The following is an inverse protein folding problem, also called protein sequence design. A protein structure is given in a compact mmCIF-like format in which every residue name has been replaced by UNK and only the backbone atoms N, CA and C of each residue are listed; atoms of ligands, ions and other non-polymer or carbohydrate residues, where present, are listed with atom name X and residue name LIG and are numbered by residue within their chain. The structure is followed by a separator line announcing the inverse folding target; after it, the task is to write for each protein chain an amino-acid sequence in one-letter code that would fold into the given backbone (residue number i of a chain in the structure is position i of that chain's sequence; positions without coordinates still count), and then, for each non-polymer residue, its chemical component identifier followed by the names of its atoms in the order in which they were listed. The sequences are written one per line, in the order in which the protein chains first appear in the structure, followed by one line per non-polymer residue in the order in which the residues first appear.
data_IF_126488813846
#
_entry.id   IF_126488813846
#
_cell.length_a   1.000
_cell.length_b   1.000
_cell.length_c   1.000
_cell.angle_alpha   90.00
_cell.angle_beta   90.00
_cell.angle_gamma   90.00
#
_symmetry.space_group_name_H-M   'P 1'
#
loop_
_entity.id
_entity.type
_entity.pdbx_description
1 polymer ?
#
# COMPACT_ATOMS: atom_id res chain seq x y z
N UNK A 1 16.30 -8.71 -8.92
CA UNK A 1 15.15 -9.35 -7.94
C UNK A 1 15.23 -7.79 -7.29
N UNK A 2 13.75 -8.24 -6.66
CA UNK A 2 13.06 -7.11 -5.49
C UNK A 2 14.57 -6.30 -4.78
N UNK A 3 15.75 -6.98 -4.42
CA UNK A 3 16.32 -6.05 -3.67
C UNK A 3 17.23 -4.99 -4.69
N UNK A 4 17.37 -5.44 -5.73
CA UNK A 4 18.29 -4.34 -6.89
C UNK A 4 17.06 -2.99 -7.32
N UNK A 5 16.25 -3.11 -6.57
CA UNK A 5 15.25 -1.71 -6.94
C UNK A 5 15.32 -0.52 -5.90
N UNK A 6 16.11 0.75 -6.29
CA UNK A 6 15.84 1.35 -4.86
C UNK A 6 15.17 1.52 -4.24
N UNK A 7 15.47 1.48 -3.14
CA UNK A 7 13.78 2.89 -1.64
C UNK A 7 13.90 3.81 -2.20
N UNK A 8 12.36 4.15 -2.36
CA UNK A 8 11.94 6.20 -2.43
C UNK A 8 11.07 5.63 -0.83
N UNK A 9 11.33 6.95 -0.42
CA UNK A 9 10.86 7.27 0.85
C UNK A 9 10.08 8.37 1.01
N UNK A 10 8.85 8.19 2.06
CA UNK A 10 8.16 9.51 1.81
C UNK A 10 7.59 9.92 3.18
N UNK A 11 7.74 10.81 4.16
CA UNK A 11 6.66 11.24 5.04
C UNK A 11 6.21 12.60 5.30
N UNK A 12 5.28 12.84 6.23
CA UNK A 12 4.56 13.90 6.34
C UNK A 12 4.14 13.71 7.37
N UNK A 13 3.97 14.86 8.68
CA UNK A 13 3.88 15.39 9.67
C UNK A 13 4.39 13.75 10.64
N UNK A 14 3.73 13.46 11.81
CA UNK A 14 3.40 12.46 12.88
C UNK A 14 3.08 10.98 12.17
N UNK A 15 1.49 11.46 11.60
CA UNK A 15 1.24 10.26 11.12
C UNK A 15 1.86 9.55 9.97
N UNK A 16 2.11 10.23 8.72
CA UNK A 16 2.34 9.52 7.71
C UNK A 16 3.94 9.21 7.50
N UNK A 17 3.76 8.18 6.53
CA UNK A 17 5.51 8.06 6.63
C UNK A 17 5.30 6.20 6.18
N UNK A 18 6.40 5.98 4.65
CA UNK A 18 6.50 4.56 4.58
C UNK A 18 8.13 4.69 3.89
N UNK A 19 8.57 4.21 3.29
CA UNK A 19 9.42 3.36 2.13
C UNK A 19 8.65 2.54 1.31
N UNK A 20 9.07 2.41 -0.22
CA UNK A 20 8.95 1.61 -1.51
C UNK A 20 9.58 1.21 -2.14
N UNK A 21 9.48 0.40 -2.80
CA UNK A 21 10.31 0.07 -4.14
C UNK A 21 9.28 0.20 -5.29
N UNK A 22 9.73 0.70 -6.29
CA UNK A 22 8.80 0.95 -7.98
C UNK A 22 9.28 -0.20 -8.60
N UNK A 23 8.49 -1.60 -8.17
CA UNK A 23 8.87 -2.79 -9.24
C UNK A 23 8.52 -2.92 -10.38
N UNK A 24 7.24 -2.31 -10.47
CA UNK A 24 7.06 -2.08 -12.29
C UNK A 24 7.58 -1.06 -13.00
N UNK A 25 7.48 0.00 -12.78
CA UNK A 25 9.15 1.05 -13.43
C UNK A 25 10.35 -0.03 -13.56
N UNK A 26 10.50 -0.33 -12.81
CA UNK A 26 12.09 -1.14 -12.79
C UNK A 26 11.96 -2.51 -13.52
N UNK A 27 10.76 -3.04 -13.45
CA UNK A 27 10.20 -4.25 -14.60
C UNK A 27 9.73 -3.67 -15.86
N UNK A 28 9.74 -2.14 -15.75
CA UNK A 28 9.06 -1.68 -17.62
C UNK A 28 7.94 -2.02 -17.76
N UNK A 29 7.03 -2.24 -16.38
CA UNK A 29 5.65 -2.25 -16.77
C UNK A 29 5.13 -0.72 -17.16
N UNK A 30 3.92 -0.48 -17.95
CA UNK A 30 3.17 0.14 -18.50
C UNK A 30 2.09 0.72 -18.31
N UNK A 31 0.94 -0.40 -17.98
CA UNK A 31 -0.38 0.13 -17.90
C UNK A 31 -0.63 -0.33 -16.67
N UNK A 32 0.30 -1.52 -15.20
CA UNK A 32 -0.42 -1.13 -14.29
C UNK A 32 1.35 -0.80 -13.24
N UNK A 33 1.44 -0.19 -12.16
CA UNK A 33 1.89 0.18 -11.32
C UNK A 33 2.09 -0.68 -10.56
N UNK A 34 3.33 -1.23 -9.75
CA UNK A 34 3.43 -2.35 -8.71
C UNK A 34 4.64 -1.94 -7.84
N UNK A 35 4.55 -1.66 -6.82
CA UNK A 35 5.12 -0.76 -5.48
C UNK A 35 5.35 -2.26 -4.63
N UNK A 36 6.37 -2.37 -3.44
CA UNK A 36 6.28 -3.25 -2.36
C UNK A 36 6.68 -1.91 -1.53
N UNK A 37 5.66 -1.76 -0.57
CA UNK A 37 5.35 -0.99 0.27
C UNK A 37 6.04 -1.41 1.64
N UNK A 38 6.64 -0.84 2.37
CA UNK A 38 6.93 -0.92 4.09
C UNK A 38 6.36 0.28 4.94
N UNK A 39 5.58 0.22 6.05
CA UNK A 39 5.30 1.08 7.07
C UNK A 39 6.46 1.21 8.21
N UNK A 40 6.91 2.10 8.57
CA UNK A 40 7.60 2.35 10.06
C UNK A 40 6.61 2.50 10.99
N UNK A 41 7.16 1.85 11.95
CA UNK A 41 5.64 1.96 13.21
C UNK A 41 4.90 2.81 13.20
N UNK A 42 3.66 2.37 14.00
CA UNK A 42 2.20 3.29 13.66
C UNK A 42 2.32 4.45 12.59
N UNK A 43 2.72 4.77 11.51
CA UNK A 43 2.38 5.43 10.46
C UNK A 43 1.32 4.21 9.44
N UNK A 44 0.79 5.17 8.55
CA UNK A 44 0.17 5.40 7.78
C UNK A 44 0.17 5.43 6.21
N UNK A 45 0.06 5.11 5.18
CA UNK A 45 0.69 4.97 3.90
C UNK A 45 0.11 6.21 3.38
N UNK A 46 -1.26 6.07 3.69
CA UNK A 46 -2.50 7.22 2.76
C UNK A 46 -3.48 7.82 3.85
N UNK A 47 -3.57 8.94 3.04
CA UNK A 47 -5.11 9.55 3.95
C UNK A 47 -6.27 8.05 3.61
N UNK A 48 -7.47 8.36 4.49
CA UNK A 48 -8.42 7.38 4.01
C UNK A 48 -9.20 8.61 2.54
N UNK A 49 -8.87 7.48 1.74
CA UNK A 49 -8.94 7.57 -0.32
C UNK A 49 -10.01 6.84 -0.76
N UNK A 50 -10.74 7.03 -1.52
CA UNK A 50 -10.88 6.00 -2.64
C UNK A 50 -10.46 6.97 -4.18
N UNK A 51 -10.20 5.70 -5.38
CA UNK A 51 -10.02 6.02 -6.27
C UNK A 51 -11.52 5.93 -7.37
N UNK A 52 -11.11 7.27 -8.16
CA UNK A 52 -12.10 7.08 -9.43
C UNK A 52 -12.02 6.28 -10.87
N UNK A 53 -10.78 6.26 -10.95
CA UNK A 53 -10.79 5.69 -12.48
C UNK A 53 -9.63 4.30 -12.10
N UNK A 54 -8.83 4.61 -11.24
CA UNK A 54 -7.66 3.25 -11.04
C UNK A 54 -8.54 2.16 -9.72
N UNK A 55 -8.51 1.12 -10.35
CA UNK A 55 -8.15 -0.38 -9.34
C UNK A 55 -7.31 -0.17 -8.58
N UNK A 56 -7.37 -0.34 -7.39
CA UNK A 56 -5.99 -0.81 -6.43
C UNK A 56 -5.78 -2.29 -5.75
N UNK A 57 -5.17 -2.58 -5.96
CA UNK A 57 -4.75 -4.11 -5.02
C UNK A 57 -3.46 -4.59 -3.97
N UNK A 58 -4.14 -4.76 -2.64
CA UNK A 58 -2.67 -4.40 -1.83
C UNK A 58 -2.82 -5.94 -1.34
N UNK A 59 -1.22 -6.64 -1.25
CA UNK A 59 -0.99 -8.01 -0.84
C UNK A 59 -0.03 -7.86 0.57
N UNK A 60 -0.41 -8.68 1.47
CA UNK A 60 -0.02 -8.32 2.49
C UNK A 60 1.49 -9.66 2.35
N UNK A 61 3.05 -9.73 2.99
CA UNK A 61 3.44 -10.76 2.56
C UNK A 61 3.69 -10.97 4.06
N UNK A 62 3.35 -10.30 5.05
CA UNK A 62 3.00 -11.06 6.68
C UNK A 62 4.15 -10.43 7.62
N UNK A 63 5.11 -9.53 6.72
CA UNK A 63 6.36 -9.30 7.91
C UNK A 63 6.04 -7.93 8.38
N UNK A 64 4.97 -7.40 8.18
CA UNK A 64 4.59 -6.68 9.50
C UNK A 64 3.37 -6.92 9.85
N UNK A 65 3.74 -7.30 11.28
CA UNK A 65 2.70 -8.29 12.05
C UNK A 65 1.49 -7.11 12.69
N UNK A 66 1.50 -5.94 12.51
CA UNK A 66 0.90 -5.28 12.87
C UNK A 66 -0.17 -4.48 11.57
N UNK A 67 0.18 -4.74 10.63
CA UNK A 67 -0.31 -4.29 9.28
C UNK A 67 -1.74 -4.25 9.18
N UNK A 68 -2.36 -2.91 9.03
CA UNK A 68 -3.91 -2.90 8.58
C UNK A 68 -4.39 -2.27 7.91
N UNK A 69 -5.59 -2.64 7.08
CA UNK A 69 -6.26 -1.84 6.66
C UNK A 69 -7.56 -1.18 7.09
N UNK A 70 -7.83 0.34 7.17
CA UNK A 70 -9.22 0.48 7.51
C UNK A 70 -9.61 0.36 6.43
N UNK A 71 -11.44 0.39 6.15
CA UNK A 71 -12.09 0.54 5.13
C UNK A 71 -13.76 1.27 6.13
N UNK A 72 -14.28 0.11 6.47
CA UNK A 72 -15.10 0.66 7.41
C UNK A 72 -15.25 0.46 8.32
N UNK A 73 -13.92 -0.79 8.84
CA UNK A 73 -13.34 -0.87 10.28
C UNK A 73 -12.28 -1.17 10.04
N UNK A 74 -11.23 -1.20 11.37
CA UNK A 74 -9.93 -1.92 10.96
C UNK A 74 -9.84 -3.12 11.08
N UNK A 75 -9.45 -4.14 9.90
CA UNK A 75 -8.76 -5.22 10.05
C UNK A 75 -7.71 -5.85 9.89
N UNK A 76 -6.72 -6.27 10.38
CA UNK A 76 -5.59 -6.91 10.41
C UNK A 76 -5.65 -7.38 9.18
N UNK A 77 -4.22 -7.63 8.67
CA UNK A 77 -3.62 -8.43 7.26
C UNK A 77 -2.38 -9.78 8.57
N UNK A 78 -2.99 -11.08 7.60
CA UNK A 78 -1.82 -11.63 8.12
C UNK A 78 -1.32 -12.14 6.36
N UNK A 79 0.18 -13.11 6.36
CA UNK A 79 0.60 -12.88 4.92
C UNK A 79 -0.29 -13.57 4.15
N UNK A 80 -0.29 -13.11 2.86
CA UNK A 80 -1.43 -13.80 1.86
C UNK A 80 -2.71 -12.96 2.07
N UNK A 81 -3.32 -12.42 2.76
CA UNK A 81 -4.26 -11.45 3.17
C UNK A 81 -3.57 -10.57 1.64
N UNK A 82 -5.37 -10.52 0.66
CA UNK A 82 -5.33 -9.53 -0.17
C UNK A 82 -6.55 -8.87 -0.21
N UNK A 83 -6.57 -7.39 -0.38
CA UNK A 83 -7.99 -6.81 -0.52
C UNK A 83 -7.84 -5.74 -2.37
N UNK A 84 -8.91 -5.64 -3.00
CA UNK A 84 -9.18 -4.88 -4.04
C UNK A 84 -10.10 -4.08 -3.57
N UNK A 85 -9.42 -2.86 -4.37
CA UNK A 85 -10.28 -1.33 -3.96
C UNK A 85 -10.79 -1.16 -5.51
N UNK A 86 -11.75 -1.76 -6.05
CA UNK A 86 -12.75 -1.26 -7.33
C UNK A 86 -12.44 0.13 -7.40
N UNK A 87 -12.48 0.63 -8.61
CA UNK A 87 -12.52 2.11 -9.64
C UNK A 87 -13.91 2.53 -9.06
N UNK A 88 -14.29 3.71 -8.54
CA UNK A 88 -15.41 4.38 -8.23
C UNK A 88 -16.30 3.58 -7.46
N UNK A 89 -15.90 2.80 -6.81
CA UNK A 89 -16.67 2.04 -5.47
C UNK A 89 -16.94 2.79 -4.16
N UNK A 90 -16.77 4.30 -4.07
CA UNK A 90 -17.25 4.97 -3.39
C UNK A 90 -16.38 4.48 -1.72
N UNK A 91 -15.74 3.70 -1.56
CA UNK A 91 -15.78 3.09 0.25
C UNK A 91 -14.24 3.00 0.16
N UNK A 92 -13.82 4.42 1.01
CA UNK A 92 -12.72 5.10 1.66
C UNK A 92 -11.94 4.02 1.95
N UNK A 93 -10.42 3.63 1.94
CA UNK A 93 -9.36 3.09 2.64
C UNK A 93 -8.07 3.77 2.76
N UNK A 94 -7.39 3.15 3.66
CA UNK A 94 -6.11 3.63 4.15
C UNK A 94 -5.47 2.28 4.57
N UNK A 95 -4.21 2.14 4.69
CA UNK A 95 -3.29 1.09 4.89
C UNK A 95 -2.19 1.34 5.94
N UNK A 96 -2.13 1.10 6.99
CA UNK A 96 -1.85 1.35 8.71
C UNK A 96 -1.06 0.69 9.28
#
# INVERSE_FOLDING_TARGET
MVEDVAWDEYSHGKRFGMRYRQLGEFGGCKNVGVCMEELAPRKQACTNHYHHLEEETAVSDGRQPDLGVWVTKAMSCKAGSYVVFPAGQQAGHSIF
#
